data_IF_934477303714
#
_entry.id   IF_934477303714
#
_cell.length_a   1.000
_cell.length_b   1.000
_cell.length_c   1.000
_cell.angle_alpha   90.00
_cell.angle_beta   90.00
_cell.angle_gamma   90.00
#
_symmetry.space_group_name_H-M   'P 1'
#
loop_
_entity.id
_entity.type
_entity.pdbx_description
1 polymer ?
#
# COMPACT_ATOMS: atom_id res chain seq x y z
N UNK A 1 4.12 6.60 12.86
CA UNK A 1 2.40 6.58 12.77
C UNK A 1 2.09 6.18 13.94
N UNK A 2 1.01 6.70 14.74
CA UNK A 2 0.45 6.23 15.41
C UNK A 2 -0.85 5.86 15.46
N UNK A 3 -1.46 5.43 14.48
CA UNK A 3 -2.79 4.53 14.15
C UNK A 3 -2.73 3.32 14.97
N UNK A 4 -3.67 3.11 16.52
CA UNK A 4 -3.76 1.82 16.50
C UNK A 4 -4.19 0.78 15.40
N UNK A 5 -5.20 0.98 15.07
CA UNK A 5 -5.88 0.27 13.57
C UNK A 5 -4.99 0.13 12.74
N UNK A 6 -3.59 0.16 12.45
CA UNK A 6 -2.34 -0.37 11.78
C UNK A 6 -1.52 -1.09 12.43
N UNK A 7 -1.17 -2.31 12.34
CA UNK A 7 -0.35 -3.02 12.31
C UNK A 7 1.16 -2.45 12.30
N UNK A 8 1.97 -2.13 13.31
CA UNK A 8 3.33 -2.10 13.13
C UNK A 8 4.39 -2.13 12.08
N UNK A 9 3.90 -3.54 11.40
CA UNK A 9 4.88 -4.29 10.31
C UNK A 9 3.79 -4.40 9.20
N UNK A 10 2.67 -3.89 9.35
CA UNK A 10 1.73 -3.81 8.54
C UNK A 10 2.40 -3.19 6.99
N UNK A 11 3.37 -2.50 6.82
CA UNK A 11 3.86 -1.56 5.38
C UNK A 11 4.95 -2.34 5.34
N UNK A 12 5.07 -2.72 3.86
CA UNK A 12 6.52 -3.32 3.66
C UNK A 12 7.30 -2.30 3.37
N UNK A 13 8.68 -2.22 3.41
CA UNK A 13 9.71 -1.90 2.93
C UNK A 13 10.36 -1.94 1.90
N UNK A 14 10.20 -0.81 0.80
CA UNK A 14 10.40 -0.83 -0.54
C UNK A 14 12.44 -0.46 -0.47
N UNK A 15 13.32 -1.42 -0.37
CA UNK A 15 14.39 -1.22 -0.77
C UNK A 15 15.23 -1.60 -2.03
N UNK A 16 15.99 -1.19 -3.43
CA UNK A 16 16.23 -1.54 -4.27
C UNK A 16 16.81 -3.07 -4.34
N UNK A 17 17.16 -4.06 -3.13
CA UNK A 17 17.56 -5.29 -2.83
C UNK A 17 16.96 -5.98 -2.66
N UNK A 18 15.82 -5.85 -1.82
CA UNK A 18 14.46 -6.42 -1.62
C UNK A 18 13.39 -6.52 -2.88
N UNK A 19 13.17 -5.34 -3.74
CA UNK A 19 12.38 -5.46 -4.66
C UNK A 19 13.36 -4.88 -6.03
N UNK A 20 14.34 -5.58 -6.37
CA UNK A 20 14.91 -5.36 -7.85
C UNK A 20 14.54 -4.77 -8.58
N UNK A 21 13.61 -6.13 -9.19
CA UNK A 21 12.76 -5.66 -10.48
C UNK A 21 11.55 -4.28 -10.44
N UNK A 22 11.19 -4.54 -8.89
CA UNK A 22 10.46 -3.00 -9.03
C UNK A 22 11.08 -1.99 -9.59
N UNK A 23 12.25 -1.86 -8.54
CA UNK A 23 13.26 -0.53 -8.69
C UNK A 23 13.84 -0.47 -10.26
N UNK A 24 13.84 -1.03 -10.71
CA UNK A 24 13.82 -1.44 -12.62
C UNK A 24 13.46 -1.01 -13.15
N UNK A 25 11.94 -0.66 -12.77
CA UNK A 25 10.89 -0.05 -13.57
C UNK A 25 10.37 1.19 -13.09
N UNK A 26 10.51 1.60 -12.25
CA UNK A 26 10.20 2.61 -11.38
C UNK A 26 10.87 3.65 -10.90
N UNK A 27 12.39 3.07 -10.47
CA UNK A 27 13.28 3.76 -10.37
C UNK A 27 13.15 4.20 -8.69
N UNK A 28 14.59 5.02 -8.36
CA UNK A 28 14.31 5.10 -6.84
C UNK A 28 13.31 6.01 -6.33
N UNK A 29 13.07 6.83 -7.00
CA UNK A 29 11.93 8.00 -6.35
C UNK A 29 10.78 7.28 -7.07
N UNK A 30 10.47 6.43 -7.59
CA UNK A 30 9.30 5.55 -7.59
C UNK A 30 8.86 4.70 -6.53
N UNK A 31 10.03 3.97 -6.04
CA UNK A 31 10.33 3.17 -4.55
C UNK A 31 9.32 3.82 -3.83
N UNK A 32 9.73 5.26 -3.77
CA UNK A 32 9.69 6.46 -2.46
C UNK A 32 8.33 6.60 -2.63
N UNK A 33 7.78 6.89 -3.89
CA UNK A 33 6.00 7.29 -3.95
C UNK A 33 5.32 5.98 -3.97
N UNK A 34 6.09 4.48 -4.35
CA UNK A 34 4.84 3.53 -3.83
C UNK A 34 5.03 3.09 -2.36
N UNK A 35 6.47 3.70 -1.60
CA UNK A 35 5.85 3.37 -0.33
C UNK A 35 5.09 4.60 0.70
N UNK A 36 5.01 5.66 -0.01
CA UNK A 36 4.46 6.39 0.20
C UNK A 36 2.49 6.45 -0.07
N UNK A 37 2.60 6.04 -1.22
CA UNK A 37 0.94 5.19 -1.48
C UNK A 37 0.49 3.77 -0.82
N UNK A 38 1.61 3.21 0.00
CA UNK A 38 1.24 2.32 0.71
C UNK A 38 0.97 2.63 1.92
N UNK A 39 1.77 3.73 2.36
CA UNK A 39 0.89 4.37 3.80
C UNK A 39 -0.22 5.24 3.95
N UNK A 40 -0.32 5.96 2.71
CA UNK A 40 -1.86 6.90 2.72
C UNK A 40 -2.42 5.67 2.60
N UNK A 41 -2.34 4.76 2.01
CA UNK A 41 -3.76 3.60 1.83
C UNK A 41 -4.05 2.85 3.29
N UNK A 42 -2.98 2.66 3.73
CA UNK A 42 -3.19 1.77 5.18
C UNK A 42 -4.03 2.94 6.15
N UNK A 43 -3.07 4.00 6.25
CA UNK A 43 -4.58 5.31 6.60
C UNK A 43 -5.54 5.29 6.37
N UNK A 44 -6.40 5.20 4.69
CA UNK A 44 -7.41 5.58 4.35
C UNK A 44 -8.32 4.42 5.09
N UNK A 45 -7.72 3.06 4.66
CA UNK A 45 -8.57 1.97 4.45
C UNK A 45 -8.90 1.77 6.18
N UNK A 46 -8.02 2.04 7.30
CA UNK A 46 -7.71 1.70 8.57
C UNK A 46 -9.38 2.90 9.29
N UNK A 47 -9.12 4.11 8.14
CA UNK A 47 -10.64 4.80 8.76
C UNK A 47 -12.20 4.04 8.55
N UNK A 48 -11.98 3.27 7.94
CA UNK A 48 -13.50 1.96 7.28
C UNK A 48 -13.59 1.33 8.54
N UNK A 49 -14.89 1.73 9.17
CA UNK A 49 -16.14 0.68 9.72
C UNK A 49 -15.89 -0.49 9.33
N UNK A 50 -15.24 -0.78 7.88
CA UNK A 50 -15.40 -2.37 7.58
C UNK A 50 -14.42 -3.37 7.90
N UNK A 51 -12.79 -1.85 8.06
CA UNK A 51 -12.11 -2.64 8.66
C UNK A 51 -11.53 -2.60 9.76
N UNK A 52 -10.85 -3.92 10.69
CA UNK A 52 -10.77 -3.63 11.64
C UNK A 52 -9.18 -3.70 12.46
N UNK A 53 -8.56 -4.26 11.82
CA UNK A 53 -7.16 -3.67 11.73
C UNK A 53 -6.08 -3.98 10.75
N UNK A 54 -5.77 -3.13 9.70
CA UNK A 54 -4.95 -3.26 8.87
C UNK A 54 -3.57 -3.80 8.96
N UNK A 55 -3.35 -5.35 8.08
CA UNK A 55 -2.49 -6.11 8.91
C UNK A 55 -1.63 -6.08 7.82
N UNK A 56 -2.08 -5.77 6.45
CA UNK A 56 -0.36 -6.17 5.75
C UNK A 56 -1.12 -4.70 3.99
N UNK A 57 -0.08 -4.44 3.78
CA UNK A 57 -0.28 -3.31 2.51
C UNK A 57 0.73 -3.81 1.61
N UNK A 58 0.34 -3.87 0.14
CA UNK A 58 1.31 -4.12 -0.85
C UNK A 58 1.16 -3.33 -1.88
N UNK A 59 2.35 -2.88 -2.71
CA UNK A 59 2.17 -2.56 -3.74
C UNK A 59 1.72 -3.56 -5.34
N UNK A 60 0.70 -3.41 -5.70
CA UNK A 60 -0.01 -3.76 -7.02
C UNK A 60 0.89 -3.87 -8.26
N UNK A 61 1.27 -4.59 -8.41
CA UNK A 61 1.79 -4.52 -9.86
C UNK A 61 1.24 -4.71 -10.93
N UNK A 62 -0.06 -5.74 -10.75
CA UNK A 62 -1.47 -5.68 -11.97
C UNK A 62 -2.25 -4.52 -12.35
N UNK A 63 -2.64 -3.50 -10.95
CA UNK A 63 -3.24 -2.52 -11.32
C UNK A 63 -2.69 -1.49 -11.28
N UNK A 64 -1.07 -1.56 -11.24
CA UNK A 64 -0.65 -0.22 -11.38
C UNK A 64 -0.05 0.07 -12.98
N UNK A 65 0.06 1.14 -13.25
CA UNK A 65 0.70 2.10 -13.90
C UNK A 65 1.70 2.88 -13.56
N UNK A 66 2.82 2.75 -13.12
CA UNK A 66 3.40 4.07 -12.75
C UNK A 66 3.87 4.86 -14.02
N UNK A 67 4.26 5.80 -14.46
CA UNK A 67 4.02 7.30 -12.83
C UNK A 67 2.43 7.47 -12.79
N UNK A 68 1.67 6.90 -13.82
CA UNK A 68 0.13 7.69 -14.10
C UNK A 68 -0.88 6.92 -12.56
N UNK A 69 -0.49 5.89 -12.42
CA UNK A 69 -1.45 5.04 -11.50
C UNK A 69 -0.48 4.20 -11.00
N UNK A 70 -0.62 4.29 -9.47
CA UNK A 70 -0.50 3.42 -8.10
C UNK A 70 -1.27 2.62 -7.50
N UNK A 71 -1.11 1.41 -7.81
CA UNK A 71 -2.59 0.85 -6.51
C UNK A 71 -1.83 0.32 -5.45
N UNK A 72 -2.23 0.18 -4.13
CA UNK A 72 -2.29 -1.19 -2.75
C UNK A 72 -3.37 -1.44 -2.80
N UNK A 73 -2.97 -2.23 -2.33
CA UNK A 73 -4.31 -3.40 -1.80
C UNK A 73 -3.36 -3.51 -0.25
N UNK A 74 -4.96 -3.38 0.28
CA UNK A 74 -4.95 -3.43 2.23
C UNK A 74 -5.49 -4.64 2.59
N UNK A 75 -5.01 -5.50 2.92
CA UNK A 75 -5.67 -6.15 4.36
C UNK A 75 -5.61 -6.16 5.17
N UNK A 76 -7.19 -6.58 6.00
CA UNK A 76 -7.39 -6.26 7.19
C UNK A 76 -7.46 -7.41 7.66
N UNK A 77 -7.68 -7.80 9.46
CA UNK A 77 -7.43 -8.84 10.11
C UNK A 77 -8.53 -9.47 10.07
N UNK A 78 -9.83 -9.18 10.02
CA UNK A 78 -10.66 -9.32 9.38
C UNK A 78 -11.15 -10.50 8.38
N UNK A 79 -10.21 -10.16 7.41
CA UNK A 79 -10.32 -10.93 5.93
C UNK A 79 -10.22 -10.14 4.87
N UNK A 80 -11.51 -8.71 5.23
CA UNK A 80 -11.26 -8.11 3.87
C UNK A 80 -9.89 -6.96 2.78
N UNK A 81 -9.94 -7.35 1.76
CA UNK A 81 -8.96 -6.97 1.06
C UNK A 81 -9.44 -5.13 0.59
N UNK A 82 -9.16 -4.26 0.50
CA UNK A 82 -9.45 -3.49 -0.56
C UNK A 82 -8.15 -2.64 -1.07
N UNK A 83 -8.62 -2.29 -2.55
CA UNK A 83 -8.07 -2.21 -3.28
C UNK A 83 -7.86 -0.56 -3.33
N UNK A 84 -6.51 0.53 -2.84
CA UNK A 84 -6.49 1.95 -3.46
C UNK A 84 -5.57 1.83 -4.26
N UNK A 85 -6.45 3.00 -5.13
CA UNK A 85 -5.72 3.77 -6.78
C UNK A 85 -5.48 4.87 -6.17
N UNK A 86 -4.55 5.49 -6.60
CA UNK A 86 -4.16 7.17 -6.51
C UNK A 86 -4.96 7.51 -5.72
N UNK A 87 -4.64 6.89 -4.26
CA UNK A 87 -5.62 7.70 -3.33
C UNK A 87 -6.64 6.78 -2.56
N UNK A 88 -7.57 6.76 -4.16
CA UNK A 88 -9.15 6.47 -3.90
C UNK A 88 -9.43 5.09 -3.55
N UNK A 89 -10.09 4.62 -2.33
CA UNK A 89 -10.77 3.58 -2.31
C UNK A 89 -11.42 2.69 -3.45
N UNK A 90 -11.36 1.99 -3.96
CA UNK A 90 -11.82 1.10 -4.76
C UNK A 90 -12.69 0.05 -4.23
N UNK A 91 -14.49 0.28 -4.87
CA UNK A 91 -15.69 -0.26 -3.83
C UNK A 91 -15.77 -0.95 -4.51
#
# INVERSE_FOLDING_TARGET
MNNPKIDVNAIESYTPEAYPKLFKQVGAQGLIEIQKHDRDSAELVSQLPECDLVEYVGHSNTKSNYPDQIASFVDCKNGKRFYVVNRIIQK
#
